data_IF_571295704625
#
_entry.id   IF_571295704625
#
_cell.length_a   1.000
_cell.length_b   1.000
_cell.length_c   1.000
_cell.angle_alpha   90.00
_cell.angle_beta   90.00
_cell.angle_gamma   90.00
#
_symmetry.space_group_name_H-M   'P 1'
#
loop_
_entity.id
_entity.type
_entity.pdbx_description
1 polymer ?
#
# COMPACT_ATOMS: atom_id res chain seq x y z
N UNK A 1 24.03 -20.32 59.64
CA UNK A 1 23.55 -20.77 58.23
C UNK A 1 23.82 -18.88 57.77
N UNK A 2 24.49 -18.76 56.63
CA UNK A 2 24.68 -17.62 56.24
C UNK A 2 24.50 -17.71 54.36
N UNK A 3 23.23 -17.79 54.09
CA UNK A 3 22.97 -17.71 52.48
C UNK A 3 23.13 -16.51 52.27
N UNK A 4 23.75 -15.77 51.14
CA UNK A 4 23.55 -14.90 49.97
C UNK A 4 24.53 -15.45 48.88
N UNK A 5 23.80 -16.16 47.69
CA UNK A 5 23.16 -15.33 46.50
C UNK A 5 24.23 -14.23 45.99
N UNK A 6 24.66 -15.37 44.88
CA UNK A 6 25.62 -14.48 43.54
C UNK A 6 24.51 -14.09 42.42
N UNK A 7 24.46 -13.21 42.39
CA UNK A 7 23.33 -12.76 41.52
C UNK A 7 24.49 -12.53 40.12
N UNK A 8 23.80 -13.31 39.42
CA UNK A 8 24.19 -13.68 38.30
C UNK A 8 23.41 -12.88 36.89
N UNK A 9 24.08 -11.58 36.03
CA UNK A 9 22.89 -11.00 35.06
C UNK A 9 23.19 -11.38 33.81
N UNK A 10 22.35 -11.65 33.90
CA UNK A 10 21.68 -12.43 32.37
C UNK A 10 21.20 -10.86 31.40
N UNK A 11 23.32 -10.46 30.57
CA UNK A 11 22.60 -9.78 29.57
C UNK A 11 22.08 -10.06 28.40
N UNK A 12 20.76 -10.42 28.83
CA UNK A 12 20.29 -10.79 27.36
C UNK A 12 20.42 -9.82 26.30
N UNK A 13 21.14 -9.74 25.10
CA UNK A 13 21.52 -8.81 23.65
C UNK A 13 20.06 -9.05 23.02
N UNK A 14 19.39 -8.12 23.39
CA UNK A 14 18.41 -7.86 22.28
C UNK A 14 19.21 -7.16 21.00
N UNK A 15 19.46 -8.50 20.07
CA UNK A 15 19.79 -8.06 18.70
C UNK A 15 18.54 -7.92 18.30
N UNK A 16 17.99 -6.44 18.12
CA UNK A 16 16.71 -5.88 17.25
C UNK A 16 17.47 -6.55 16.27
N UNK A 17 16.98 -6.95 15.23
CA UNK A 17 16.90 -6.92 13.51
C UNK A 17 16.12 -6.80 13.24
N UNK A 18 16.00 -5.00 13.23
CA UNK A 18 15.63 -4.08 12.75
C UNK A 18 15.27 -4.62 10.88
N UNK A 19 14.29 -5.30 10.80
CA UNK A 19 13.70 -5.84 9.38
C UNK A 19 13.44 -3.92 8.68
N UNK A 20 14.16 -3.54 8.43
CA UNK A 20 14.02 -1.98 7.17
C UNK A 20 12.24 -3.08 6.62
N UNK A 21 11.60 -2.14 7.32
CA UNK A 21 10.27 -2.80 6.15
C UNK A 21 10.45 -1.93 4.72
N UNK A 22 10.31 -2.96 3.95
CA UNK A 22 10.61 -2.32 2.35
C UNK A 22 9.85 -1.45 2.16
N UNK A 23 9.94 -0.29 1.77
CA UNK A 23 9.27 1.09 1.30
C UNK A 23 7.96 0.55 0.38
N UNK A 24 6.86 0.85 0.32
CA UNK A 24 5.60 0.60 -0.14
C UNK A 24 6.08 0.93 -1.97
N UNK A 25 5.57 0.41 -3.03
CA UNK A 25 5.73 0.72 -4.25
C UNK A 25 5.23 1.97 -4.66
N UNK A 26 3.63 2.11 -3.85
CA UNK A 26 2.70 2.86 -4.16
C UNK A 26 2.24 3.84 -2.69
N UNK A 27 2.30 4.43 -2.11
CA UNK A 27 1.45 5.08 -1.31
C UNK A 27 0.35 6.40 -2.07
N UNK A 28 -0.81 6.04 -2.12
CA UNK A 28 -2.25 6.58 -2.25
C UNK A 28 -3.15 6.95 -1.24
N UNK A 29 -4.31 7.80 -1.85
CA UNK A 29 -5.70 8.18 -1.06
C UNK A 29 -6.14 7.81 -1.89
N UNK A 30 -7.69 6.83 -1.66
CA UNK A 30 -8.52 6.66 -2.62
C UNK A 30 -9.66 7.92 -2.29
N UNK A 31 -10.62 7.91 -3.17
CA UNK A 31 -11.60 9.50 -3.24
C UNK A 31 -13.21 8.68 -3.94
N UNK A 32 -14.08 9.38 -3.31
CA UNK A 32 -15.51 9.36 -3.55
C UNK A 32 -15.66 10.30 -4.97
N UNK A 33 -14.80 10.83 -5.49
CA UNK A 33 -15.43 11.39 -6.33
C UNK A 33 -14.08 11.07 -7.68
N UNK A 34 -14.31 10.85 -8.64
CA UNK A 34 -13.32 10.24 -9.96
C UNK A 34 -12.21 11.45 -10.29
N UNK A 35 -12.27 13.08 -9.54
CA UNK A 35 -11.43 14.14 -9.69
C UNK A 35 -10.84 14.20 -8.32
N UNK A 36 -11.01 13.43 -7.64
CA UNK A 36 -10.06 13.65 -5.79
C UNK A 36 -10.29 14.78 -5.78
N UNK A 37 -11.53 15.86 -5.96
CA UNK A 37 -11.78 16.62 -5.26
C UNK A 37 -12.55 16.91 -3.86
N UNK A 38 -12.51 15.63 -3.31
CA UNK A 38 -12.97 15.58 -1.82
C UNK A 38 -11.32 15.17 -0.83
N UNK A 39 -11.45 15.32 -0.25
CA UNK A 39 -10.05 15.18 0.86
C UNK A 39 -9.18 13.93 0.81
N UNK A 40 -10.17 13.05 -0.42
CA UNK A 40 -9.99 11.59 -0.05
C UNK A 40 -10.46 10.82 1.18
N UNK A 41 -9.73 9.41 0.99
CA UNK A 41 -9.47 8.44 2.61
C UNK A 41 -8.06 8.58 3.31
N UNK A 42 -8.20 7.99 3.98
CA UNK A 42 -6.81 7.40 4.62
C UNK A 42 -5.50 7.27 3.61
N UNK A 43 -4.81 7.46 3.80
CA UNK A 43 -3.49 7.20 3.42
C UNK A 43 -3.35 5.79 3.30
N UNK A 44 -3.46 4.97 2.53
CA UNK A 44 -2.63 3.71 2.16
C UNK A 44 -1.67 3.26 0.88
N UNK A 45 -1.22 2.32 1.40
CA UNK A 45 0.14 1.86 1.28
C UNK A 45 0.05 0.31 0.24
N UNK A 46 0.70 0.39 -1.27
CA UNK A 46 1.06 -0.99 -1.82
C UNK A 46 2.02 -1.29 -2.09
N UNK A 47 2.14 -2.50 -1.91
CA UNK A 47 3.35 -3.63 -2.32
C UNK A 47 3.15 -3.74 -4.04
N UNK A 48 4.08 -4.16 -4.83
CA UNK A 48 3.92 -4.84 -6.45
C UNK A 48 3.42 -6.37 -6.24
N UNK A 49 2.58 -7.09 -7.36
CA UNK A 49 2.37 -8.74 -7.08
C UNK A 49 0.66 -8.78 -6.85
N UNK A 50 0.55 -7.81 -5.45
CA UNK A 50 -0.97 -7.97 -4.48
C UNK A 50 -2.15 -7.45 -5.28
N UNK A 51 -3.17 -7.99 -6.05
CA UNK A 51 -4.32 -7.77 -6.37
C UNK A 51 -5.25 -7.26 -5.17
N UNK A 52 -5.65 -5.93 -5.70
CA UNK A 52 -6.72 -5.13 -4.17
C UNK A 52 -8.05 -4.86 -4.92
N UNK A 53 -9.05 -5.59 -4.31
CA UNK A 53 -10.22 -4.94 -4.67
C UNK A 53 -10.90 -3.55 -4.37
N UNK A 54 -11.43 -3.01 -5.07
CA UNK A 54 -12.23 -1.31 -5.42
C UNK A 54 -13.35 -1.39 -4.51
N UNK A 55 -14.16 -0.37 -3.66
CA UNK A 55 -14.96 -0.54 -3.00
C UNK A 55 -15.95 0.19 -4.16
N UNK A 56 -17.24 -0.28 -3.85
CA UNK A 56 -18.59 0.77 -4.93
C UNK A 56 -17.72 2.47 -5.08
N UNK A 57 -17.72 2.81 -3.83
CA UNK A 57 -17.21 4.25 -3.16
C UNK A 57 -15.85 4.53 -3.59
N UNK A 58 -14.87 3.97 -4.28
CA UNK A 58 -13.65 4.28 -4.47
C UNK A 58 -13.70 4.57 -6.45
N UNK A 59 -14.03 6.12 -6.50
CA UNK A 59 -14.18 6.71 -7.91
C UNK A 59 -12.86 6.82 -8.05
N UNK A 60 -12.12 7.90 -7.19
CA UNK A 60 -10.94 8.18 -7.61
C UNK A 60 -9.60 7.41 -6.99
N UNK A 61 -8.34 7.97 -7.48
CA UNK A 61 -7.09 7.50 -6.68
C UNK A 61 -6.00 8.86 -6.96
N UNK A 62 -5.59 9.27 -5.57
CA UNK A 62 -5.11 10.16 -5.59
C UNK A 62 -3.26 9.79 -5.32
N UNK A 63 -2.40 9.56 -6.21
CA UNK A 63 -0.82 9.11 -5.78
C UNK A 63 -0.23 10.01 -4.94
N UNK A 64 0.11 9.88 -4.02
CA UNK A 64 0.97 10.63 -3.14
C UNK A 64 2.64 10.17 -3.49
N UNK A 65 3.07 9.38 -3.28
CA UNK A 65 4.24 8.84 -3.70
C UNK A 65 4.49 7.74 -4.63
N UNK A 66 5.15 7.43 -5.18
CA UNK A 66 5.19 6.03 -6.11
C UNK A 66 6.92 5.52 -6.04
N UNK A 67 6.96 4.35 -6.81
CA UNK A 67 8.40 3.89 -7.10
C UNK A 67 7.91 3.75 -8.34
N UNK A 68 9.19 5.14 -9.18
CA UNK A 68 9.24 5.42 -10.42
C UNK A 68 9.24 3.90 -11.33
N UNK A 69 9.85 3.15 -11.50
CA UNK A 69 9.48 1.55 -12.04
C UNK A 69 8.50 0.75 -12.26
N UNK A 70 7.54 1.07 -11.28
CA UNK A 70 6.27 0.44 -10.99
C UNK A 70 4.62 1.45 -11.70
N UNK A 71 4.00 0.80 -11.90
CA UNK A 71 2.60 1.45 -12.25
C UNK A 71 1.41 0.61 -11.55
N UNK A 72 0.09 1.71 -11.24
CA UNK A 72 -1.19 0.73 -10.62
C UNK A 72 -1.88 0.45 -11.87
N UNK A 73 -2.40 -0.95 -11.98
CA UNK A 73 -2.92 -1.19 -13.06
C UNK A 73 -4.34 -1.44 -12.66
N UNK A 74 -5.61 -1.35 -13.50
CA UNK A 74 -6.44 -1.32 -12.94
C UNK A 74 -7.51 -2.19 -13.85
N UNK A 75 -8.26 -2.76 -13.53
CA UNK A 75 -9.00 -4.09 -13.98
C UNK A 75 -10.56 -4.02 -14.02
N UNK A 76 -11.59 -4.36 -14.65
CA UNK A 76 -12.87 -4.17 -15.04
C UNK A 76 -13.32 -4.85 -14.15
N UNK A 77 -12.48 -6.49 -13.29
CA UNK A 77 -13.21 -7.32 -12.42
C UNK A 77 -12.84 -7.35 -11.47
N UNK A 78 -13.38 -7.62 -10.21
CA UNK A 78 -12.79 -7.47 -8.59
C UNK A 78 -11.48 -8.82 -8.51
N UNK A 79 -11.08 -9.41 -9.03
CA UNK A 79 -9.51 -10.44 -8.97
C UNK A 79 -8.90 -10.06 -9.90
N UNK A 80 -8.30 -8.67 -10.36
CA UNK A 80 -7.47 -8.55 -11.64
C UNK A 80 -7.52 -9.27 -12.55
N UNK A 81 -9.05 -9.83 -12.93
CA UNK A 81 -9.65 -10.68 -14.21
C UNK A 81 -9.98 -9.45 -15.40
N UNK A 82 -10.27 -9.33 -16.72
CA UNK A 82 -10.30 -8.70 -17.51
C UNK A 82 -9.08 -8.14 -18.25
N UNK A 83 -9.11 -7.68 -19.39
CA UNK A 83 -7.97 -6.96 -19.55
C UNK A 83 -7.92 -4.94 -18.79
N UNK A 84 -6.39 -4.99 -18.97
CA UNK A 84 -6.24 -3.63 -18.20
C UNK A 84 -6.96 -2.67 -18.89
N UNK A 85 -7.39 -2.17 -17.87
CA UNK A 85 -8.13 -0.82 -18.05
C UNK A 85 -7.92 0.78 -18.47
N UNK A 86 -6.57 0.64 -17.19
CA UNK A 86 -6.04 1.90 -17.18
C UNK A 86 -4.71 1.65 -15.94
N UNK A 87 -3.30 2.47 -16.99
CA UNK A 87 -2.51 2.02 -16.05
C UNK A 87 -2.07 3.61 -15.41
N UNK A 88 -1.39 4.01 -14.49
CA UNK A 88 -0.81 5.20 -14.05
C UNK A 88 0.01 4.98 -13.01
N UNK A 89 1.39 6.30 -12.57
CA UNK A 89 1.75 6.50 -11.23
C UNK A 89 2.21 8.11 -11.32
N UNK A 90 1.91 8.92 -12.47
CA UNK A 90 1.86 10.48 -11.69
C UNK A 90 1.31 10.65 -10.33
N UNK A 91 1.80 11.15 -9.87
CA UNK A 91 1.88 12.15 -8.60
C UNK A 91 0.24 13.14 -8.99
N UNK A 92 -0.47 13.04 -9.30
CA UNK A 92 -2.16 13.41 -9.27
C UNK A 92 -3.57 12.48 -9.19
N UNK A 93 -4.57 13.32 -9.23
CA UNK A 93 -5.94 12.13 -8.99
C UNK A 93 -5.98 11.37 -10.98
N UNK A 94 -6.24 10.08 -10.56
CA UNK A 94 -6.83 9.49 -11.46
C UNK A 94 -8.38 8.57 -11.02
N UNK A 95 -9.23 8.75 -12.10
CA UNK A 95 -10.31 8.61 -12.10
C UNK A 95 -10.08 7.13 -11.92
N UNK A 96 -11.36 6.00 -11.28
CA UNK A 96 -10.79 4.62 -11.30
C UNK A 96 -12.67 4.30 -12.20
N UNK A 97 -13.01 5.05 -12.72
CA UNK A 97 -14.21 4.67 -13.47
C UNK A 97 -14.43 3.19 -14.30
N UNK A 98 -14.97 2.87 -13.93
CA UNK A 98 -15.15 1.15 -14.37
C UNK A 98 -13.84 -0.13 -14.30
N UNK A 99 -12.75 0.31 -13.14
CA UNK A 99 -12.28 -0.38 -12.82
C UNK A 99 -12.93 -0.70 -11.67
N UNK A 100 -12.61 -2.08 -11.28
CA UNK A 100 -13.34 -2.63 -9.65
C UNK A 100 -11.77 -3.41 -8.76
N UNK A 101 -10.84 -3.54 -9.55
CA UNK A 101 -9.75 -3.78 -8.79
C UNK A 101 -8.45 -3.58 -9.32
N UNK A 102 -7.07 -3.59 -8.84
CA UNK A 102 -5.99 -3.41 -9.43
C UNK A 102 -5.04 -3.80 -8.70
N UNK A 103 -4.00 -3.65 -9.35
CA UNK A 103 -2.59 -4.22 -8.71
C UNK A 103 -1.32 -3.40 -9.22
N UNK A 104 -0.23 -3.15 -8.53
CA UNK A 104 0.58 -2.52 -8.90
C UNK A 104 1.96 -3.61 -9.11
N UNK A 105 2.17 -2.91 -10.58
CA UNK A 105 3.48 -3.46 -11.60
C UNK A 105 4.71 -3.27 -11.61
N UNK A 106 5.81 -3.61 -11.63
CA UNK A 106 7.10 -3.30 -11.89
C UNK A 106 7.24 -4.43 -12.85
#
# INVERSE_FOLDING_TARGET
>A
MLISNIFTTVLTACAVLGSTAAAADFKVKKSAKSNCSDGGGPTREYNRGACNPLYSTDHGMRVLEHNTACKIRCYPGGNCDGGVKRAFSSHQCHSLQGCWSFRVEC
#
